data_IF_367894655124
#
_entry.id   IF_367894655124
#
_cell.length_a   1.000
_cell.length_b   1.000
_cell.length_c   1.000
_cell.angle_alpha   90.00
_cell.angle_beta   90.00
_cell.angle_gamma   90.00
#
_symmetry.space_group_name_H-M   'P 1'
#
loop_
_entity.id
_entity.type
_entity.pdbx_description
1 polymer ?
#
# COMPACT_ATOMS: atom_id res chain seq x y z
N UNK A 1 42.27 18.49 19.88
CA UNK A 1 40.93 19.83 20.07
C UNK A 1 40.18 19.66 19.24
N UNK A 2 38.90 19.22 18.76
CA UNK A 2 37.95 19.64 18.37
C UNK A 2 36.07 19.19 18.70
N UNK A 3 35.69 19.76 19.70
CA UNK A 3 34.89 19.33 20.26
C UNK A 3 33.49 19.01 19.50
N UNK A 4 33.07 17.38 20.20
CA UNK A 4 31.74 16.72 19.93
C UNK A 4 30.91 18.08 20.52
N UNK A 5 29.26 17.95 19.55
CA UNK A 5 28.37 18.56 19.68
C UNK A 5 26.78 17.92 19.37
N UNK A 6 26.11 17.73 20.60
CA UNK A 6 24.89 16.60 19.89
C UNK A 6 24.01 18.31 20.50
N UNK A 7 23.14 17.40 19.64
CA UNK A 7 21.36 17.87 20.15
C UNK A 7 20.93 17.73 18.66
N UNK A 8 19.16 17.64 18.92
CA UNK A 8 18.34 17.33 19.76
C UNK A 8 17.18 16.09 19.43
N UNK A 9 16.95 15.23 20.55
CA UNK A 9 15.55 14.54 19.89
C UNK A 9 14.45 15.13 18.98
N UNK A 10 13.78 14.21 18.63
CA UNK A 10 12.48 14.48 17.85
C UNK A 10 11.30 13.35 18.59
N UNK A 11 10.53 14.60 18.87
CA UNK A 11 9.52 13.65 19.78
C UNK A 11 8.31 13.53 18.91
N UNK A 12 8.52 12.19 18.46
CA UNK A 12 7.58 11.72 17.36
C UNK A 12 6.01 11.59 18.03
N UNK A 13 5.01 11.99 17.91
CA UNK A 13 3.61 11.63 18.04
C UNK A 13 3.05 10.50 18.92
N UNK A 14 2.32 10.47 19.26
CA UNK A 14 1.45 9.61 19.68
C UNK A 14 0.88 8.25 18.96
N UNK A 15 0.89 7.69 18.95
CA UNK A 15 -0.14 6.50 17.15
C UNK A 15 -1.37 6.92 17.61
N UNK A 16 -1.91 7.63 16.67
CA UNK A 16 -3.38 8.24 16.39
C UNK A 16 -3.73 6.86 16.57
N UNK A 17 -4.84 6.02 17.39
CA UNK A 17 -5.34 5.26 17.29
C UNK A 17 -6.45 5.19 15.91
N UNK A 18 -5.43 4.69 14.99
CA UNK A 18 -6.86 4.06 13.84
C UNK A 18 -8.16 3.66 13.93
N UNK A 19 -8.97 4.86 13.91
CA UNK A 19 -10.14 4.16 14.23
C UNK A 19 -10.29 2.79 13.16
N UNK A 20 -11.19 1.81 14.15
CA UNK A 20 -10.98 0.19 14.40
C UNK A 20 -11.89 0.28 12.58
N UNK A 21 -10.87 -0.70 12.31
CA UNK A 21 -11.33 -0.99 10.21
C UNK A 21 -12.87 -1.21 10.23
N UNK A 22 -13.77 -1.46 11.21
CA UNK A 22 -14.76 -1.80 11.01
C UNK A 22 -15.98 -0.44 11.79
N UNK A 23 -15.23 0.64 11.99
CA UNK A 23 -15.95 1.84 12.20
C UNK A 23 -16.21 2.58 10.73
N UNK A 24 -15.17 2.06 9.95
CA UNK A 24 -15.26 2.80 8.51
C UNK A 24 -16.38 2.20 8.24
N UNK A 25 -16.66 0.86 8.13
CA UNK A 25 -17.77 0.57 7.35
C UNK A 25 -19.34 0.87 7.48
N UNK A 26 -19.88 1.26 9.10
CA UNK A 26 -20.71 1.51 9.81
C UNK A 26 -21.06 3.53 9.15
N UNK A 27 -20.20 3.70 8.53
CA UNK A 27 -19.91 5.50 8.09
C UNK A 27 -20.10 5.51 6.87
N UNK A 28 -20.69 6.31 6.30
CA UNK A 28 -20.83 6.67 5.03
C UNK A 28 -19.63 7.02 4.04
N UNK A 29 -19.25 6.25 2.78
CA UNK A 29 -17.65 6.44 2.28
C UNK A 29 -17.90 8.08 1.23
N UNK A 30 -19.02 8.90 1.76
CA UNK A 30 -19.02 10.11 1.16
C UNK A 30 -18.71 11.29 2.20
N UNK A 31 -19.50 11.00 2.92
CA UNK A 31 -19.92 12.57 4.03
C UNK A 31 -18.61 11.76 5.63
N UNK A 32 -18.43 10.76 5.24
CA UNK A 32 -18.19 10.12 6.77
C UNK A 32 -19.01 10.10 7.98
N UNK A 33 -20.24 10.32 7.86
CA UNK A 33 -21.62 10.33 8.98
C UNK A 33 -21.91 8.71 9.00
N UNK A 34 -22.11 8.36 9.95
CA UNK A 34 -22.59 7.30 10.73
C UNK A 34 -23.75 6.94 10.05
N UNK A 35 -23.54 5.91 9.36
CA UNK A 35 -25.21 5.55 8.78
C UNK A 35 -26.24 5.02 9.76
N UNK A 36 -27.09 5.76 10.06
CA UNK A 36 -28.55 5.01 10.94
C UNK A 36 -29.31 5.33 10.05
N UNK A 37 -30.67 4.54 10.27
CA UNK A 37 -31.54 4.64 9.62
C UNK A 37 -32.50 5.81 8.74
N UNK A 38 -31.97 6.72 9.48
CA UNK A 38 -32.43 7.64 9.63
C UNK A 38 -32.41 8.66 7.96
N UNK A 39 -30.96 8.29 7.55
CA UNK A 39 -30.22 8.66 6.36
C UNK A 39 -30.39 7.70 5.54
N UNK A 40 -31.48 6.09 5.08
CA UNK A 40 -31.50 6.07 4.19
C UNK A 40 -29.95 5.16 3.42
N UNK A 41 -29.47 4.13 4.46
CA UNK A 41 -28.40 3.51 4.10
C UNK A 41 -28.59 2.77 3.01
N UNK A 42 -27.37 2.93 1.74
CA UNK A 42 -27.40 2.32 0.51
C UNK A 42 -26.69 1.18 0.55
N UNK A 43 -26.41 0.03 0.38
CA UNK A 43 -25.57 -0.87 -0.05
C UNK A 43 -25.50 -1.30 -1.93
N UNK A 44 -24.11 -0.75 -2.46
CA UNK A 44 -23.97 -0.98 -4.21
C UNK A 44 -23.52 -1.99 -4.46
N UNK A 45 -23.48 -2.77 -4.88
CA UNK A 45 -22.78 -3.65 -6.19
C UNK A 45 -21.14 -4.68 -5.46
N UNK A 46 -20.55 -2.92 -5.80
CA UNK A 46 -19.69 -2.79 -5.30
C UNK A 46 -19.12 -2.77 -3.76
N UNK A 47 -20.31 -3.22 -3.27
CA UNK A 47 -19.89 -3.67 -1.79
C UNK A 47 -19.87 -2.02 -0.66
N UNK A 48 -20.22 -1.35 -1.34
CA UNK A 48 -19.65 0.29 -0.37
C UNK A 48 -21.21 0.54 0.09
N UNK A 49 -20.88 1.30 1.36
CA UNK A 49 -22.20 1.70 1.47
C UNK A 49 -22.21 3.38 1.79
N UNK A 50 -23.24 4.12 1.41
CA UNK A 50 -23.29 5.20 1.11
C UNK A 50 -24.90 6.02 1.45
N UNK A 51 -24.83 7.07 2.02
CA UNK A 51 -26.42 7.60 2.42
C UNK A 51 -27.38 8.08 1.28
N UNK A 52 -28.18 7.99 1.63
CA UNK A 52 -29.25 8.24 0.04
C UNK A 52 -28.42 9.83 -0.40
N UNK A 53 -28.39 10.80 0.25
CA UNK A 53 -28.00 12.02 -0.31
C UNK A 53 -26.65 12.05 -0.85
N UNK A 54 -26.09 11.21 -0.33
CA UNK A 54 -24.50 11.09 -0.63
C UNK A 54 -25.18 10.47 -2.43
N UNK A 55 -25.49 9.47 -2.54
CA UNK A 55 -25.39 8.95 -3.90
C UNK A 55 -26.25 9.90 -4.87
N UNK A 56 -27.06 10.67 -4.93
CA UNK A 56 -27.76 11.70 -5.67
C UNK A 56 -27.16 13.01 -5.81
N UNK A 57 -25.89 13.28 -4.29
CA UNK A 57 -25.65 14.80 -4.09
C UNK A 57 -24.03 14.66 -5.56
N UNK A 58 -23.60 13.25 -5.87
CA UNK A 58 -22.49 12.95 -6.39
C UNK A 58 -22.93 13.29 -7.89
N UNK A 59 -21.63 14.30 -8.14
CA UNK A 59 -21.64 15.18 -9.76
C UNK A 59 -21.24 13.95 -10.72
N UNK A 60 -21.90 13.00 -11.52
CA UNK A 60 -21.76 12.23 -12.01
C UNK A 60 -23.23 11.84 -13.18
N UNK A 61 -23.36 11.90 -14.30
CA UNK A 61 -24.19 12.41 -15.05
C UNK A 61 -25.62 12.47 -14.54
N UNK A 62 -26.19 13.60 -14.61
CA UNK A 62 -27.62 13.32 -14.81
C UNK A 62 -28.55 11.81 -15.21
N UNK A 63 -29.36 11.50 -14.78
CA UNK A 63 -30.14 10.33 -15.13
C UNK A 63 -30.25 10.81 -16.68
N UNK A 64 -29.61 9.94 -17.52
CA UNK A 64 -29.46 10.03 -18.66
C UNK A 64 -30.29 8.71 -18.80
N UNK A 65 -32.20 8.64 -19.01
CA UNK A 65 -32.78 7.35 -19.75
C UNK A 65 -31.93 6.92 -20.68
N UNK A 66 -31.56 6.21 -20.54
CA UNK A 66 -30.43 5.18 -21.70
C UNK A 66 -31.88 3.88 -21.60
N UNK A 67 -32.03 3.19 -22.89
CA UNK A 67 -32.84 2.34 -23.37
C UNK A 67 -33.16 1.25 -22.04
N UNK A 68 -32.73 1.39 -20.96
CA UNK A 68 -32.06 -0.03 -19.99
C UNK A 68 -32.49 0.33 -19.21
N UNK A 69 -32.88 1.55 -18.48
CA UNK A 69 -33.24 2.06 -16.67
C UNK A 69 -31.88 2.73 -16.40
N UNK A 70 -32.57 3.29 -15.06
CA UNK A 70 -31.33 4.49 -14.39
C UNK A 70 -30.19 3.43 -13.86
N UNK A 71 -29.03 4.52 -14.19
CA UNK A 71 -27.47 3.88 -13.56
C UNK A 71 -26.85 4.75 -12.88
N UNK A 72 -26.70 4.10 -12.05
CA UNK A 72 -25.78 4.78 -10.36
C UNK A 72 -24.50 4.68 -11.10
N UNK A 73 -23.23 5.94 -10.65
CA UNK A 73 -21.87 5.49 -10.23
C UNK A 73 -21.87 5.33 -8.66
N UNK A 74 -20.76 4.83 -8.05
CA UNK A 74 -20.16 4.45 -7.19
C UNK A 74 -19.46 5.97 -6.72
N UNK A 75 -19.51 6.38 -5.76
CA UNK A 75 -18.67 7.86 -5.75
C UNK A 75 -17.94 7.15 -5.09
N UNK A 76 -17.30 6.03 -4.40
CA UNK A 76 -15.86 6.09 -3.50
C UNK A 76 -14.90 5.31 -4.78
N UNK A 77 -15.44 4.10 -5.81
CA UNK A 77 -14.49 3.45 -6.46
C UNK A 77 -15.25 3.73 -7.84
N UNK A 78 -16.41 4.64 -8.56
CA UNK A 78 -16.78 4.86 -9.55
C UNK A 78 -17.39 3.60 -10.87
N UNK A 79 -17.90 2.67 -9.35
CA UNK A 79 -18.49 1.26 -10.25
C UNK A 79 -20.12 1.82 -10.70
N UNK A 80 -20.53 1.43 -11.87
CA UNK A 80 -21.13 1.79 -12.63
C UNK A 80 -22.29 0.54 -12.26
N UNK A 81 -23.13 0.68 -11.65
CA UNK A 81 -24.38 0.03 -11.51
C UNK A 81 -25.92 0.08 -11.46
N UNK A 82 -26.87 -0.29 -11.94
CA UNK A 82 -28.25 0.16 -11.99
C UNK A 82 -28.80 -0.17 -10.79
N UNK A 83 -29.76 1.27 -10.33
CA UNK A 83 -30.48 1.13 -9.71
C UNK A 83 -30.93 0.20 -9.20
N UNK A 84 -31.65 -0.78 -9.39
CA UNK A 84 -32.35 -1.54 -9.15
C UNK A 84 -31.42 -2.66 -8.64
N UNK A 85 -29.89 -2.77 -9.01
CA UNK A 85 -29.78 -3.78 -8.10
C UNK A 85 -28.57 -3.10 -6.63
N UNK A 86 -29.23 -1.93 -6.19
CA UNK A 86 -28.93 -1.00 -5.08
C UNK A 86 -29.84 -1.50 -4.15
N UNK A 87 -29.69 -2.13 -2.85
CA UNK A 87 -30.06 -2.49 -1.93
C UNK A 87 -30.17 -1.64 -0.12
N UNK A 88 -30.85 -1.41 -0.37
CA UNK A 88 -30.50 -0.98 1.63
C UNK A 88 -30.27 -1.68 2.57
N UNK A 89 -29.29 -1.10 2.68
CA UNK A 89 -27.92 -1.52 4.04
C UNK A 89 -28.38 -2.47 5.50
N UNK A 90 -29.47 -3.82 4.94
CA UNK A 90 -30.07 -3.88 6.65
C UNK A 90 -29.12 -4.19 7.71
N UNK A 91 -27.79 -4.91 7.53
CA UNK A 91 -26.60 -4.49 8.78
C UNK A 91 -26.73 -3.29 9.85
N UNK A 92 -27.42 -2.24 9.06
CA UNK A 92 -27.37 -1.05 9.66
C UNK A 92 -28.52 -0.11 10.37
N UNK A 93 -30.04 -1.16 10.40
CA UNK A 93 -31.07 -0.99 10.62
C UNK A 93 -31.49 -1.07 12.35
N UNK A 94 -30.15 -1.60 13.11
CA UNK A 94 -30.50 -1.77 14.22
C UNK A 94 -29.11 -1.36 15.40
N UNK A 95 -28.49 -0.80 14.62
CA UNK A 95 -27.28 -0.15 15.58
C UNK A 95 -27.30 0.70 16.33
N UNK A 96 -28.87 1.34 16.37
CA UNK A 96 -28.84 2.62 17.12
C UNK A 96 -29.86 2.05 18.16
N UNK A 97 -30.25 0.80 18.55
CA UNK A 97 -31.34 0.34 19.82
C UNK A 97 -30.42 0.03 21.10
N UNK A 98 -29.06 -0.82 20.43
CA UNK A 98 -28.18 -1.06 21.43
C UNK A 98 -27.27 0.00 22.20
N UNK A 99 -27.19 0.84 21.17
CA UNK A 99 -26.82 1.84 22.32
C UNK A 99 -27.29 3.06 22.80
N UNK A 100 -28.51 3.18 22.61
CA UNK A 100 -29.60 3.40 23.81
C UNK A 100 -29.67 2.58 24.92
N UNK A 101 -29.76 1.79 24.65
CA UNK A 101 -30.30 0.75 25.69
C UNK A 101 -29.36 0.94 27.08
N UNK A 102 -28.10 1.51 27.01
CA UNK A 102 -27.05 1.03 28.28
C UNK A 102 -27.38 2.81 29.09
N UNK A 103 -28.37 3.48 29.31
CA UNK A 103 -28.46 4.11 30.24
C UNK A 103 -30.09 4.28 31.03
N UNK A 104 -31.08 3.12 30.91
CA UNK A 104 -32.21 2.82 31.13
C UNK A 104 -32.27 1.34 31.81
N UNK A 105 -31.77 0.77 32.33
CA UNK A 105 -31.98 -0.27 33.11
C UNK A 105 -33.34 -0.14 34.55
N UNK A 106 -34.43 0.38 33.72
CA UNK A 106 -35.59 0.10 34.50
C UNK A 106 -35.46 -1.40 35.43
N UNK A 107 -34.98 -1.43 36.25
CA UNK A 107 -34.82 -3.32 36.98
C UNK A 107 -36.27 -3.08 37.26
N UNK A 108 -36.91 -4.36 36.68
CA UNK A 108 -38.35 -4.45 36.87
C UNK A 108 -37.98 -5.53 38.10
N UNK A 109 -39.19 -4.97 39.31
CA UNK A 109 -39.28 -6.29 40.27
C UNK A 109 -40.55 -6.56 40.11
N UNK A 110 -40.30 -8.08 40.75
CA UNK A 110 -40.98 -9.25 40.63
C UNK A 110 -42.49 -8.84 41.45
N UNK A 111 -43.38 -8.43 40.75
CA UNK A 111 -45.07 -8.63 40.83
C UNK A 111 -45.72 -9.27 41.71
N UNK A 112 -44.89 -10.82 42.12
CA UNK A 112 -45.78 -11.28 43.01
C UNK A 112 -45.30 -11.78 44.26
N UNK A 113 -44.57 -11.03 44.94
CA UNK A 113 -43.38 -10.92 46.33
C UNK A 113 -43.67 -9.32 46.68
N UNK A 114 -43.63 -9.86 48.29
CA UNK A 114 -43.66 -8.49 48.94
C UNK A 114 -42.35 -7.69 48.81
N UNK A 115 -41.33 -8.54 48.91
CA UNK A 115 -39.65 -8.00 48.94
C UNK A 115 -39.62 -6.88 47.38
N UNK A 116 -40.21 -6.78 46.85
CA UNK A 116 -40.00 -5.95 45.51
C UNK A 116 -38.58 -6.65 45.02
N UNK A 117 -38.35 -7.51 45.10
CA UNK A 117 -37.10 -8.23 44.44
C UNK A 117 -37.14 -7.79 42.99
N UNK A 118 -35.57 -8.05 42.28
CA UNK A 118 -35.61 -8.03 41.17
C UNK A 118 -36.01 -8.84 40.19
N UNK A 119 -36.79 -8.80 39.03
CA UNK A 119 -37.30 -9.86 38.22
C UNK A 119 -36.32 -10.69 37.71
N UNK A 120 -35.89 -11.59 38.13
CA UNK A 120 -34.81 -12.44 37.17
C UNK A 120 -35.74 -13.24 36.07
N UNK A 121 -36.76 -13.18 35.53
CA UNK A 121 -37.71 -13.96 34.75
C UNK A 121 -38.82 -13.30 34.46
N UNK A 122 -39.56 -13.95 33.69
CA UNK A 122 -40.77 -13.24 33.25
C UNK A 122 -41.79 -14.24 32.36
N UNK A 123 -42.80 -14.35 32.92
CA UNK A 123 -44.10 -15.45 32.94
C UNK A 123 -44.75 -15.02 31.59
N UNK A 124 -44.61 -15.88 30.39
CA UNK A 124 -45.51 -14.95 28.91
C UNK A 124 -47.30 -15.33 29.36
N UNK A 125 -47.45 -16.49 30.08
CA UNK A 125 -48.89 -16.19 30.34
C UNK A 125 -49.26 -15.76 30.92
N UNK A 126 -48.44 -15.39 32.24
CA UNK A 126 -49.27 -14.75 32.87
C UNK A 126 -48.82 -13.24 33.37
N UNK A 127 -48.09 -12.73 32.21
CA UNK A 127 -47.71 -11.07 31.93
C UNK A 127 -46.78 -10.75 33.04
N UNK A 128 -46.27 -11.52 33.99
CA UNK A 128 -45.55 -10.89 35.11
C UNK A 128 -44.21 -11.10 35.12
N UNK A 129 -43.52 -9.99 35.63
CA UNK A 129 -41.67 -10.66 36.32
C UNK A 129 -42.09 -11.43 37.36
N UNK A 130 -41.55 -12.42 37.42
CA UNK A 130 -41.40 -13.21 38.70
C UNK A 130 -39.73 -12.99 39.05
N UNK A 131 -39.13 -13.15 40.33
CA UNK A 131 -38.09 -13.16 41.05
C UNK A 131 -37.98 -14.86 40.80
N UNK A 132 -36.72 -15.19 41.59
CA UNK A 132 -36.36 -17.09 41.11
C UNK A 132 -36.98 -17.96 42.36
N UNK A 133 -37.58 -17.08 43.46
CA UNK A 133 -38.30 -17.33 44.23
C UNK A 133 -39.64 -17.48 44.25
N UNK A 134 -40.09 -16.65 43.07
CA UNK A 134 -40.93 -16.83 42.52
C UNK A 134 -41.36 -17.65 41.20
N UNK A 135 -40.51 -17.95 40.96
CA UNK A 135 -40.29 -19.09 40.00
C UNK A 135 -40.41 -20.06 40.20
N UNK A 136 -39.83 -20.69 41.11
CA UNK A 136 -39.88 -21.73 41.62
C UNK A 136 -40.92 -22.41 42.39
N UNK A 137 -41.79 -21.08 43.37
CA UNK A 137 -43.42 -21.17 43.67
C UNK A 137 -44.18 -21.59 42.68
N UNK A 138 -43.92 -20.55 41.24
CA UNK A 138 -44.83 -20.49 39.93
C UNK A 138 -44.97 -21.81 39.34
N UNK A 139 -43.91 -22.37 39.47
CA UNK A 139 -43.11 -23.99 38.75
C UNK A 139 -43.94 -25.29 39.60
N UNK A 140 -43.90 -25.01 41.15
CA UNK A 140 -44.71 -26.05 42.33
C UNK A 140 -46.23 -25.86 41.99
N UNK A 141 -46.46 -24.71 41.72
CA UNK A 141 -48.30 -24.26 41.34
C UNK A 141 -49.08 -25.41 40.14
N UNK A 142 -50.18 -26.21 40.61
CA UNK A 142 -50.51 -27.27 39.60
C UNK A 142 -51.02 -26.17 38.73
N UNK A 143 -51.59 -25.20 38.81
CA UNK A 143 -52.31 -24.48 37.53
C UNK A 143 -51.27 -23.82 36.94
N UNK A 144 -49.65 -23.13 36.86
CA UNK A 144 -49.10 -22.52 36.51
C UNK A 144 -47.25 -23.53 36.02
N UNK A 145 -47.18 -24.44 36.24
CA UNK A 145 -46.63 -25.53 36.33
C UNK A 145 -46.11 -25.46 34.81
N UNK A 146 -46.91 -25.16 34.23
CA UNK A 146 -46.52 -25.51 32.56
C UNK A 146 -46.53 -24.33 32.05
N UNK A 147 -46.70 -23.43 32.75
CA UNK A 147 -46.41 -22.00 32.02
C UNK A 147 -44.53 -21.75 31.23
N UNK A 148 -44.45 -21.08 30.42
CA UNK A 148 -43.20 -20.85 30.11
C UNK A 148 -42.93 -19.51 30.32
N UNK A 149 -41.56 -19.65 31.07
CA UNK A 149 -40.85 -18.81 31.88
C UNK A 149 -39.42 -18.29 31.43
N UNK A 150 -39.06 -17.30 30.93
CA UNK A 150 -37.96 -16.79 30.05
C UNK A 150 -37.13 -15.98 31.21
N UNK A 151 -36.15 -16.05 30.96
CA UNK A 151 -35.13 -15.42 32.09
C UNK A 151 -34.85 -13.85 31.44
N UNK A 152 -34.83 -12.89 32.27
CA UNK A 152 -35.13 -11.30 31.84
C UNK A 152 -33.62 -10.49 32.38
N UNK A 153 -32.99 -11.84 32.81
CA UNK A 153 -31.28 -10.95 33.08
C UNK A 153 -30.13 -11.52 32.55
N UNK A 154 -30.35 -12.35 31.25
CA UNK A 154 -29.35 -13.23 30.33
C UNK A 154 -29.12 -12.51 29.08
N UNK A 155 -28.43 -12.04 28.82
CA UNK A 155 -28.07 -10.80 27.41
C UNK A 155 -29.19 -12.00 26.31
N UNK A 156 -30.02 -11.66 26.28
CA UNK A 156 -30.71 -11.90 24.96
C UNK A 156 -29.47 -12.70 23.98
N UNK A 157 -29.69 -13.63 23.27
CA UNK A 157 -28.83 -13.94 21.99
C UNK A 157 -29.04 -13.31 21.13
N UNK A 158 -28.04 -13.13 20.67
CA UNK A 158 -27.65 -11.55 19.45
C UNK A 158 -28.65 -12.42 18.53
N UNK A 159 -29.47 -13.28 18.51
CA UNK A 159 -30.01 -14.24 17.64
C UNK A 159 -31.01 -13.27 17.09
N UNK A 160 -32.02 -12.63 17.82
CA UNK A 160 -33.06 -12.00 17.38
C UNK A 160 -33.47 -10.43 17.07
N UNK A 161 -33.11 -10.21 15.17
CA UNK A 161 -32.92 -9.24 14.39
C UNK A 161 -34.92 -9.05 15.10
N UNK A 162 -35.29 -7.95 14.59
CA UNK A 162 -36.43 -7.48 14.39
C UNK A 162 -36.74 -8.41 12.90
N UNK A 163 -38.18 -9.13 12.89
CA UNK A 163 -38.21 -9.95 12.03
C UNK A 163 -38.42 -8.74 10.50
N UNK A 164 -37.91 -9.31 9.40
CA UNK A 164 -38.30 -8.44 8.19
C UNK A 164 -39.32 -8.95 7.26
N UNK A 165 -40.45 -7.72 7.34
CA UNK A 165 -41.93 -8.36 6.54
C UNK A 165 -41.68 -8.53 5.03
N UNK A 166 -42.35 -9.26 4.43
CA UNK A 166 -42.54 -9.88 3.08
C UNK A 166 -43.20 -8.06 2.29
N UNK A 167 -42.66 -7.76 1.40
CA UNK A 167 -43.26 -6.38 0.62
C UNK A 167 -44.53 -6.44 -0.64
N UNK A 168 -44.83 -8.16 -0.33
CA UNK A 168 -46.44 -8.14 -0.79
C UNK A 168 -47.15 -8.66 0.18
N UNK A 169 -46.91 -9.39 1.28
CA UNK A 169 -47.56 -9.89 2.57
C UNK A 169 -47.43 -8.89 3.95
N UNK A 170 -47.48 -7.63 3.85
CA UNK A 170 -46.95 -6.48 4.39
C UNK A 170 -47.28 -6.63 6.17
N UNK A 171 -48.16 -7.60 6.59
CA UNK A 171 -47.87 -8.47 8.10
C UNK A 171 -47.58 -9.90 8.30
N UNK A 172 -46.50 -10.35 7.05
CA UNK A 172 -45.76 -11.65 7.49
C UNK A 172 -44.68 -11.52 7.46
N UNK A 173 -43.49 -12.25 8.35
CA UNK A 173 -42.29 -12.05 8.40
C UNK A 173 -41.64 -13.06 7.01
N UNK A 174 -40.92 -12.89 6.66
CA UNK A 174 -40.12 -13.55 5.77
C UNK A 174 -39.09 -14.71 6.67
N UNK A 175 -39.81 -15.66 6.34
CA UNK A 175 -39.14 -17.18 7.56
C UNK A 175 -38.91 -18.58 6.42
N UNK A 176 -38.95 -18.28 4.98
CA UNK A 176 -38.68 -19.42 3.99
C UNK A 176 -37.85 -18.38 2.96
N UNK A 177 -36.51 -19.36 2.36
CA UNK A 177 -35.82 -19.14 1.49
C UNK A 177 -35.96 -19.97 0.07
N UNK A 178 -36.29 -19.43 -1.08
CA UNK A 178 -36.74 -20.17 -2.07
C UNK A 178 -35.58 -20.22 -3.12
N UNK A 179 -34.96 -21.59 -3.18
CA UNK A 179 -33.73 -21.87 -3.85
C UNK A 179 -33.45 -21.84 -5.26
N UNK A 180 -34.75 -21.87 -5.69
CA UNK A 180 -35.28 -21.31 -7.13
C UNK A 180 -35.35 -20.34 -7.91
N UNK A 181 -35.36 -19.15 -6.68
CA UNK A 181 -35.63 -17.54 -7.18
C UNK A 181 -34.62 -16.85 -6.52
N UNK A 182 -33.75 -17.88 -5.55
CA UNK A 182 -32.59 -16.49 -4.85
C UNK A 182 -33.27 -15.78 -4.02
N UNK A 183 -34.68 -16.04 -3.32
CA UNK A 183 -35.51 -14.72 -2.60
C UNK A 183 -35.68 -15.25 -1.03
N UNK A 184 -35.77 -14.94 -0.11
CA UNK A 184 -36.52 -14.43 1.00
C UNK A 184 -38.17 -14.34 0.94
N UNK A 185 -39.03 -15.45 1.11
CA UNK A 185 -40.29 -15.81 1.36
C UNK A 185 -41.14 -16.03 2.46
N UNK A 186 -41.76 -15.31 2.67
CA UNK A 186 -43.38 -15.88 3.65
C UNK A 186 -43.77 -16.83 3.21
N UNK A 187 -44.72 -17.52 4.04
CA UNK A 187 -45.11 -18.78 4.00
C UNK A 187 -46.45 -18.71 3.26
N UNK A 188 -46.91 -16.83 2.77
CA UNK A 188 -47.75 -17.09 1.90
C UNK A 188 -47.43 -17.35 0.46
N UNK A 189 -46.46 -16.67 0.19
CA UNK A 189 -46.03 -16.53 -1.14
C UNK A 189 -45.41 -17.70 -1.47
N UNK A 190 -45.08 -18.70 -0.37
CA UNK A 190 -44.50 -20.69 -1.02
C UNK A 190 -45.92 -20.84 -1.27
N UNK A 191 -47.16 -20.25 -0.67
CA UNK A 191 -48.55 -21.00 -1.39
C UNK A 191 -48.99 -20.37 -2.63
N UNK A 192 -48.71 -19.05 -3.17
CA UNK A 192 -49.46 -18.44 -4.18
C UNK A 192 -48.40 -18.22 -5.15
N UNK A 193 -47.26 -18.11 -5.20
CA UNK A 193 -46.09 -17.86 -6.23
C UNK A 193 -45.11 -18.93 -6.40
N UNK A 194 -45.05 -19.69 -5.13
CA UNK A 194 -43.69 -20.33 -5.41
C UNK A 194 -44.00 -21.70 -4.99
N UNK A 195 -44.94 -22.31 -5.16
CA UNK A 195 -45.74 -23.65 -4.95
C UNK A 195 -44.85 -25.19 -5.64
N UNK A 196 -44.69 -24.97 -6.32
CA UNK A 196 -42.96 -25.79 -6.92
C UNK A 196 -41.85 -25.34 -6.93
N UNK A 197 -41.45 -24.75 -6.25
CA UNK A 197 -39.88 -24.28 -5.75
C UNK A 197 -39.32 -24.74 -4.70
N UNK A 198 -38.20 -25.18 -5.11
CA UNK A 198 -37.46 -25.62 -4.05
C UNK A 198 -37.50 -24.86 -3.02
N UNK A 199 -37.76 -24.70 -1.49
CA UNK A 199 -37.46 -23.86 -0.36
C UNK A 199 -36.99 -24.84 0.46
N UNK A 200 -36.59 -23.68 1.00
CA UNK A 200 -35.62 -24.33 2.79
C UNK A 200 -36.23 -23.48 3.86
N UNK A 201 -35.73 -23.70 5.16
CA UNK A 201 -36.02 -23.11 6.30
C UNK A 201 -34.87 -22.18 6.08
N UNK A 202 -35.76 -20.91 7.00
CA UNK A 202 -34.49 -19.69 6.66
C UNK A 202 -32.95 -19.59 7.49
N UNK A 203 -33.28 -20.28 8.67
CA UNK A 203 -31.70 -21.37 9.34
C UNK A 203 -31.23 -22.12 8.79
N UNK A 204 -31.73 -23.00 7.69
CA UNK A 204 -30.81 -23.96 7.40
C UNK A 204 -30.26 -23.13 6.38
N UNK A 205 -30.79 -22.06 5.25
CA UNK A 205 -30.12 -21.09 4.26
C UNK A 205 -29.20 -20.62 4.42
N UNK A 206 -29.41 -19.94 6.09
CA UNK A 206 -28.14 -18.91 6.49
C UNK A 206 -26.97 -19.61 7.50
N UNK A 207 -27.14 -21.22 8.05
CA UNK A 207 -26.29 -21.71 8.20
C UNK A 207 -25.35 -22.18 6.77
N UNK A 208 -26.05 -22.74 5.89
CA UNK A 208 -25.29 -23.10 4.46
C UNK A 208 -24.60 -21.72 3.84
N UNK A 209 -25.19 -20.98 4.06
CA UNK A 209 -24.74 -18.93 3.24
C UNK A 209 -23.76 -19.02 4.25
N UNK A 210 -23.37 -19.01 5.50
CA UNK A 210 -22.69 -18.25 6.41
C UNK A 210 -20.93 -19.33 6.15
N UNK A 211 -21.54 -21.03 6.27
CA UNK A 211 -20.22 -21.95 5.41
C UNK A 211 -19.51 -21.55 4.40
N UNK A 212 -20.49 -20.92 3.32
CA UNK A 212 -19.53 -20.87 2.17
C UNK A 212 -19.18 -19.80 1.99
N UNK A 213 -19.73 -18.61 2.85
CA UNK A 213 -18.82 -17.38 2.88
C UNK A 213 -17.57 -17.11 4.19
N UNK A 214 -17.74 -18.09 4.62
CA UNK A 214 -16.80 -18.36 5.13
C UNK A 214 -15.20 -19.08 4.80
N UNK A 215 -15.63 -20.15 3.71
CA UNK A 215 -14.78 -20.83 2.36
C UNK A 215 -14.57 -19.87 2.04
N UNK A 216 -14.98 -19.05 1.60
CA UNK A 216 -14.74 -17.56 0.58
C UNK A 216 -14.08 -17.18 1.10
N UNK A 217 -14.01 -16.07 2.20
CA UNK A 217 -13.06 -15.43 3.01
C UNK A 217 -11.53 -15.78 2.95
N UNK A 218 -11.51 -17.50 3.35
CA UNK A 218 -10.31 -18.07 3.85
C UNK A 218 -9.69 -17.54 2.63
N UNK A 219 -10.46 -18.28 1.23
CA UNK A 219 -9.56 -18.89 0.00
C UNK A 219 -9.34 -16.74 -0.22
N UNK A 220 -10.31 -15.79 0.04
CA UNK A 220 -9.55 -14.46 -0.46
C UNK A 220 -8.48 -13.62 0.26
N UNK A 221 -7.93 -14.16 1.85
CA UNK A 221 -7.27 -14.22 2.69
C UNK A 221 -6.17 -14.27 2.13
N UNK A 222 -6.24 -15.88 1.53
CA UNK A 222 -5.01 -16.97 1.13
C UNK A 222 -4.33 -16.26 -0.48
N UNK A 223 -4.81 -15.68 -0.99
CA UNK A 223 -5.01 -15.23 -2.33
C UNK A 223 -4.36 -13.31 -2.02
N UNK A 224 -5.45 -12.75 -1.12
CA UNK A 224 -4.43 -11.22 -0.49
C UNK A 224 -3.26 -11.48 -0.04
N UNK A 225 -2.87 -12.53 1.32
CA UNK A 225 -1.62 -12.47 1.57
C UNK A 225 -0.39 -12.92 0.93
N UNK A 226 -0.85 -13.86 -0.67
CA UNK A 226 0.01 -14.44 -1.28
C UNK A 226 0.11 -12.96 -2.77
N UNK A 227 -0.53 -12.16 -2.84
CA UNK A 227 -0.49 -11.12 -3.71
C UNK A 227 0.43 -9.60 -2.95
N UNK A 228 -0.07 -9.80 -1.53
CA UNK A 228 1.00 -9.12 -0.79
C UNK A 228 2.37 -9.52 -0.77
N UNK A 229 2.73 -10.79 -0.73
CA UNK A 229 3.71 -11.50 -0.91
C UNK A 229 4.50 -11.02 -2.15
N UNK A 230 4.08 -11.13 -3.22
CA UNK A 230 4.39 -11.32 -4.21
C UNK A 230 4.87 -9.92 -4.94
N UNK A 231 3.82 -9.03 -4.17
CA UNK A 231 4.06 -7.43 -4.29
C UNK A 231 5.46 -6.60 -3.71
N UNK A 232 5.58 -7.67 -2.71
CA UNK A 232 7.45 -7.05 -2.05
C UNK A 232 8.42 -7.78 -2.73
N UNK A 233 8.06 -8.72 -3.29
CA UNK A 233 9.13 -9.35 -3.87
C UNK A 233 8.95 -8.60 -5.80
N UNK A 234 8.30 -8.13 -6.00
CA UNK A 234 8.37 -7.24 -7.08
C UNK A 234 9.07 -5.99 -6.32
N UNK A 235 9.02 -5.24 -5.76
CA UNK A 235 8.85 -4.32 -4.83
C UNK A 235 11.07 -4.53 -4.34
N UNK A 236 11.41 -5.46 -3.70
CA UNK A 236 12.63 -5.73 -3.87
C UNK A 236 13.71 -6.29 -5.30
N UNK A 237 12.81 -6.59 -6.57
CA UNK A 237 13.30 -6.88 -7.83
C UNK A 237 13.71 -5.35 -8.66
N UNK A 238 12.80 -4.54 -8.15
CA UNK A 238 13.06 -3.19 -8.89
C UNK A 238 14.46 -2.66 -8.44
N UNK A 239 14.72 -3.22 -6.91
CA UNK A 239 15.41 -2.15 -6.22
C UNK A 239 16.69 -3.31 -6.46
N UNK A 240 16.72 -4.39 -7.24
CA UNK A 240 17.70 -4.92 -7.50
C UNK A 240 18.30 -4.34 -8.64
N UNK A 241 17.26 -4.14 -9.80
CA UNK A 241 17.72 -3.62 -10.96
C UNK A 241 18.21 -2.59 -10.95
N UNK A 242 17.54 -1.74 -10.40
CA UNK A 242 18.64 -0.54 -9.69
C UNK A 242 19.45 -0.19 -9.83
N UNK A 243 19.92 -1.06 -8.61
CA UNK A 243 21.60 -1.14 -7.61
C UNK A 243 22.67 -1.94 -8.89
N UNK A 244 22.03 -2.88 -9.86
CA UNK A 244 23.06 -3.47 -10.71
C UNK A 244 23.03 -2.46 -12.14
N UNK A 245 22.23 -1.19 -12.50
CA UNK A 245 22.26 -0.24 -12.99
C UNK A 245 23.10 0.00 -12.66
N UNK A 246 23.38 1.01 -11.28
CA UNK A 246 24.79 1.27 -10.64
C UNK A 246 25.46 1.50 -10.45
N UNK A 247 25.96 -0.48 -10.42
CA UNK A 247 27.31 -1.36 -10.48
C UNK A 247 27.69 -1.23 -12.07
N UNK A 248 26.81 -1.72 -13.08
CA UNK A 248 27.58 -1.87 -14.38
C UNK A 248 28.01 -0.43 -14.65
N UNK A 249 27.76 0.41 -14.09
CA UNK A 249 27.73 2.07 -14.16
C UNK A 249 29.26 2.52 -14.03
N UNK A 250 29.45 1.97 -12.45
CA UNK A 250 30.33 1.75 -11.88
C UNK A 250 31.69 1.76 -12.99
N UNK A 251 31.20 0.23 -12.86
CA UNK A 251 32.49 -0.84 -13.70
C UNK A 251 32.83 -0.04 -14.74
N UNK A 252 31.72 0.20 -15.44
CA UNK A 252 32.39 1.06 -17.13
C UNK A 252 33.15 1.80 -16.94
N UNK A 253 32.68 2.86 -15.83
CA UNK A 253 33.67 4.11 -15.56
C UNK A 253 35.41 3.42 -14.91
N UNK A 254 35.35 2.30 -14.10
CA UNK A 254 36.63 2.23 -13.88
C UNK A 254 37.33 1.36 -15.09
N UNK A 255 37.01 0.73 -15.50
CA UNK A 255 37.32 0.27 -17.04
C UNK A 255 38.02 1.30 -17.90
N UNK A 256 36.91 2.38 -18.23
CA UNK A 256 37.51 3.74 -18.73
C UNK A 256 38.75 4.11 -18.03
N UNK A 257 39.01 4.56 -16.93
CA UNK A 257 39.87 4.52 -16.22
C UNK A 257 41.31 3.76 -16.42
N UNK A 258 40.93 2.66 -16.39
CA UNK A 258 41.62 1.82 -16.57
C UNK A 258 42.43 1.98 -17.71
N UNK A 259 42.09 1.57 -18.98
CA UNK A 259 42.63 2.43 -20.43
C UNK A 259 43.12 3.46 -20.54
N UNK A 260 42.56 4.94 -20.07
CA UNK A 260 43.14 6.10 -19.87
C UNK A 260 44.80 5.61 -19.32
N UNK A 261 44.47 5.52 -18.11
CA UNK A 261 46.12 5.08 -17.48
C UNK A 261 47.05 4.14 -17.88
N UNK A 262 46.70 3.02 -18.39
CA UNK A 262 48.27 2.57 -19.48
C UNK A 262 47.81 3.43 -20.64
N UNK A 263 47.38 4.35 -21.36
CA UNK A 263 47.76 5.08 -22.42
C UNK A 263 48.53 6.24 -21.83
N UNK A 264 48.17 7.02 -20.92
CA UNK A 264 49.11 7.86 -20.90
C UNK A 264 50.30 7.22 -20.21
N UNK A 265 50.18 5.81 -19.62
CA UNK A 265 51.51 5.35 -19.15
C UNK A 265 52.32 5.28 -20.24
N UNK A 266 52.15 4.55 -21.38
CA UNK A 266 53.06 4.41 -22.67
C UNK A 266 52.93 6.01 -23.76
N UNK A 267 51.93 7.02 -23.30
CA UNK A 267 52.69 7.70 -23.89
C UNK A 267 54.00 8.77 -23.12
N UNK A 268 53.92 8.96 -21.94
CA UNK A 268 54.78 9.05 -21.32
C UNK A 268 56.03 8.23 -21.52
N UNK A 269 56.27 6.94 -22.10
CA UNK A 269 57.27 6.32 -22.10
C UNK A 269 57.63 6.38 -23.62
N UNK A 270 57.12 6.80 -24.55
CA UNK A 270 57.10 7.41 -26.00
C UNK A 270 57.96 8.69 -25.79
N UNK A 271 57.27 10.04 -25.23
CA UNK A 271 57.59 10.94 -24.87
C UNK A 271 59.40 11.41 -24.34
N UNK A 272 59.38 10.47 -23.49
CA UNK A 272 60.84 10.43 -22.78
C UNK A 272 61.84 9.56 -23.89
N UNK A 273 61.32 9.06 -24.85
CA UNK A 273 62.51 8.07 -25.84
C UNK A 273 62.61 8.97 -26.63
N UNK A 274 61.39 10.01 -27.31
CA UNK A 274 61.57 10.80 -28.23
C UNK A 274 62.50 12.02 -27.48
N UNK A 275 62.81 12.31 -26.17
CA UNK A 275 63.57 13.51 -25.79
C UNK A 275 64.94 12.80 -25.77
N UNK A 276 64.89 11.13 -25.09
CA UNK A 276 66.62 11.10 -24.95
C UNK A 276 67.06 11.28 -26.42
N UNK A 277 66.63 10.54 -27.36
CA UNK A 277 66.88 10.66 -28.90
C UNK A 277 67.27 12.11 -29.26
N UNK A 278 66.96 13.21 -29.08
CA UNK A 278 66.74 14.20 -29.75
C UNK A 278 67.76 15.38 -28.59
N UNK A 279 68.36 14.78 -27.19
CA UNK A 279 69.38 15.43 -26.29
C UNK A 279 70.79 14.60 -27.24
N UNK A 280 70.60 12.97 -27.38
CA UNK A 280 71.57 12.24 -28.13
C UNK A 280 72.17 13.09 -29.26
N UNK A 281 71.24 13.73 -30.01
CA UNK A 281 71.68 14.10 -30.76
C UNK A 281 71.81 15.83 -31.29
N UNK A 282 71.28 16.29 -30.20
CA UNK A 282 71.61 18.04 -29.59
C UNK A 282 73.05 17.77 -29.61
N UNK A 283 73.63 16.75 -28.38
CA UNK A 283 75.22 16.39 -27.91
C UNK A 283 75.99 16.51 -29.12
N UNK A 284 75.35 15.56 -30.29
CA UNK A 284 76.34 15.23 -30.98
C UNK A 284 77.06 16.57 -31.94
N UNK A 285 75.93 17.00 -32.42
CA UNK A 285 75.59 18.42 -33.00
C UNK A 285 76.96 19.21 -32.51
N UNK A 286 76.67 19.16 -31.06
CA UNK A 286 77.25 20.35 -30.36
C UNK A 286 78.73 19.95 -30.30
N UNK A 287 79.31 18.58 -29.98
CA UNK A 287 80.54 17.93 -30.03
C UNK A 287 81.47 18.24 -31.83
N UNK A 288 81.00 17.76 -32.78
CA UNK A 288 80.78 18.65 -33.91
C UNK A 288 81.18 19.99 -33.90
N UNK A 289 80.37 21.01 -33.56
CA UNK A 289 80.75 22.25 -33.80
C UNK A 289 81.74 23.23 -32.73
N UNK A 290 81.79 22.45 -31.90
CA UNK A 290 83.17 22.25 -31.28
C UNK A 290 84.36 22.10 -31.52
N UNK A 291 84.16 20.77 -31.96
CA UNK A 291 85.02 20.56 -33.09
C UNK A 291 86.04 21.31 -34.40
N UNK A 292 85.03 21.55 -34.96
CA UNK A 292 84.85 22.19 -36.01
C UNK A 292 85.12 24.34 -35.79
N UNK A 293 84.97 24.61 -34.39
CA UNK A 293 85.18 25.77 -33.84
C UNK A 293 86.94 25.49 -33.73
N UNK A 294 87.35 24.35 -33.33
CA UNK A 294 89.02 24.39 -32.96
C UNK A 294 89.73 24.46 -33.91
N UNK A 295 89.17 23.76 -35.23
CA UNK A 295 89.76 23.72 -36.21
C UNK A 295 90.27 24.78 -37.69
N UNK A 296 88.82 25.86 -36.65
CA UNK A 296 89.15 26.87 -37.65
C UNK A 296 89.56 27.90 -36.92
N UNK A 297 89.76 28.33 -35.48
CA UNK A 297 90.71 28.81 -34.71
C UNK A 297 92.38 28.57 -35.20
N UNK A 298 92.54 27.28 -35.43
CA UNK A 298 93.78 26.76 -35.67
C UNK A 298 93.59 27.50 -37.08
N UNK A 299 93.21 27.14 -38.16
CA UNK A 299 93.36 27.54 -39.26
C UNK A 299 93.64 29.47 -39.70
N UNK A 300 92.57 30.01 -38.86
CA UNK A 300 92.89 31.10 -38.85
C UNK A 300 94.34 32.26 -38.34
N UNK A 301 94.63 31.08 -37.46
CA UNK A 301 96.38 30.92 -36.90
C UNK A 301 97.24 31.03 -37.74
N UNK A 302 97.21 29.73 -38.48
CA UNK A 302 98.02 29.23 -39.21
C UNK A 302 97.82 30.86 -40.70
N UNK A 303 96.76 30.73 -41.23
CA UNK A 303 96.45 31.88 -42.02
C UNK A 303 97.59 33.11 -41.93
N UNK A 304 97.40 33.65 -40.35
CA UNK A 304 97.65 35.18 -39.85
C UNK A 304 99.18 34.88 -39.90
N UNK A 305 99.55 33.85 -39.41
CA UNK A 305 101.18 33.40 -39.29
C UNK A 305 101.59 33.29 -41.19
N UNK A 306 101.32 32.81 -42.13
CA UNK A 306 101.48 32.64 -43.50
C UNK A 306 101.28 33.86 -43.79
N UNK A 307 100.40 34.71 -44.07
CA UNK A 307 100.17 35.91 -44.55
C UNK A 307 101.17 37.23 -43.94
N UNK A 308 101.56 36.82 -42.50
CA UNK A 308 102.01 37.87 -42.03
C UNK A 308 104.05 37.35 -42.63
N UNK A 309 104.18 35.90 -42.53
CA UNK A 309 105.33 35.52 -42.85
C UNK A 309 105.81 35.58 -44.60
N UNK A 310 104.46 35.70 -45.23
CA UNK A 310 104.91 35.92 -46.66
C UNK A 310 104.94 37.68 -47.16
N UNK A 311 104.69 38.62 -45.80
CA UNK A 311 104.83 40.07 -45.90
C UNK A 311 106.42 40.76 -45.62
N UNK A 312 107.17 39.54 -45.50
CA UNK A 312 108.84 39.71 -44.79
C UNK A 312 109.75 39.06 -46.01
N UNK A 313 110.52 40.25 -46.27
CA UNK A 313 111.60 40.28 -47.13
C UNK A 313 113.09 38.64 -46.49
N UNK A 314 112.57 38.56 -45.53
CA UNK A 314 113.70 36.96 -45.34
C UNK A 314 113.22 35.62 -45.69
N UNK A 315 114.07 35.53 -46.91
CA UNK A 315 113.79 34.67 -47.71
C UNK A 315 114.47 33.47 -47.02
N UNK A 316 115.21 33.10 -46.17
CA UNK A 316 115.66 32.16 -45.14
C UNK A 316 114.91 31.37 -44.50
N UNK A 317 114.45 32.34 -43.65
CA UNK A 317 113.81 32.01 -42.45
C UNK A 317 112.32 30.84 -43.20
N UNK A 318 111.94 31.63 -43.96
CA UNK A 318 110.36 31.21 -44.84
C UNK A 318 111.02 29.41 -45.14
N UNK A 319 112.45 29.25 -45.47
CA UNK A 319 112.62 27.96 -45.91
C UNK A 319 113.21 27.16 -44.84
N UNK A 320 113.47 27.70 -43.93
CA UNK A 320 113.79 26.73 -42.79
C UNK A 320 112.27 26.44 -42.32
N UNK A 321 111.52 27.17 -42.05
CA UNK A 321 109.70 26.60 -41.65
C UNK A 321 109.06 25.85 -42.51
N UNK A 322 109.48 25.80 -44.07
CA UNK A 322 108.78 25.07 -45.21
C UNK A 322 108.40 23.41 -44.20
N UNK A 323 109.30 22.64 -43.62
CA UNK A 323 108.39 21.32 -43.17
C UNK A 323 107.54 21.09 -41.87
N UNK A 324 106.73 22.88 -41.48
CA UNK A 324 105.89 23.10 -40.24
C UNK A 324 104.89 23.85 -41.22
N UNK A 325 104.87 24.08 -42.36
CA UNK A 325 103.74 24.43 -43.42
C UNK A 325 103.20 23.85 -44.25
#
# INVERSE_FOLDING_TARGET
>A
AAAMSGQAGEAGDPPGKQPDSLDLLESCGVCRERLRAERDPLLLPCLHSVCRQCLWAAPGPSAAPGPDGEVATCPICKYQCHLKDIMENYFLRDSGAEAAATSQSSSQCCTSCEDNAPATSYCVECSEPLCETCVEAHQRVKYTKDHTVRATGLSLSPCCHPPVYCSVHTHKPLALFCDTCDALICCDCQHQGHKDHQSQLLEEAVRTQQKTLALLVQRLGDKLTSLQCHTKELRSFMREVTDMQKQVQVDVKMATLQLMKELNKRSEVLLSDAQRLAEGQQERLEQQYQATLRLQRHHQHVLRFLSWALGRDNSAALLLCRKLV
#
